data_IF_937503463570
#
_entry.id   IF_937503463570
#
_cell.length_a   1.000
_cell.length_b   1.000
_cell.length_c   1.000
_cell.angle_alpha   90.00
_cell.angle_beta   90.00
_cell.angle_gamma   90.00
#
_symmetry.space_group_name_H-M   'P 1'
#
loop_
_entity.id
_entity.type
_entity.pdbx_description
1 polymer ?
#
# COMPACT_ATOMS: atom_id res chain seq x y z
N UNK A 1 24.19 -0.16 18.77
CA UNK A 1 24.24 -0.25 16.91
C UNK A 1 25.48 -0.51 16.34
N UNK A 2 27.00 -0.89 17.42
CA UNK A 2 28.03 -0.94 16.94
C UNK A 2 28.12 -2.92 17.38
N UNK A 3 27.44 -3.34 17.79
CA UNK A 3 27.37 -4.68 17.90
C UNK A 3 26.67 -5.81 16.83
N UNK A 4 26.09 -5.08 16.47
CA UNK A 4 25.26 -5.40 15.03
C UNK A 4 25.57 -5.43 13.90
N UNK A 5 26.23 -4.84 13.45
CA UNK A 5 27.44 -4.98 12.32
C UNK A 5 29.49 -5.56 12.67
N UNK A 6 29.12 -6.24 13.82
CA UNK A 6 29.93 -7.34 13.47
C UNK A 6 30.76 -7.94 12.28
N UNK A 7 32.01 -7.45 12.27
CA UNK A 7 33.04 -7.25 10.55
C UNK A 7 32.87 -9.02 10.66
N UNK A 8 32.58 -9.26 9.21
CA UNK A 8 32.17 -10.45 8.24
C UNK A 8 31.34 -11.35 8.90
N UNK A 9 29.54 -10.58 9.78
CA UNK A 9 28.71 -11.57 10.41
C UNK A 9 27.79 -11.20 9.01
N UNK A 10 27.21 -12.89 8.11
CA UNK A 10 26.68 -13.28 7.25
C UNK A 10 24.76 -13.33 7.67
N UNK A 11 24.15 -12.11 6.83
CA UNK A 11 22.67 -12.68 7.61
C UNK A 11 22.06 -13.52 6.71
N UNK A 12 20.38 -14.39 6.98
CA UNK A 12 19.96 -15.21 6.13
C UNK A 12 19.83 -13.94 5.36
N UNK A 13 19.14 -12.99 5.98
CA UNK A 13 17.97 -12.03 4.96
C UNK A 13 18.40 -10.39 5.22
N UNK A 14 18.79 -9.33 4.60
CA UNK A 14 18.58 -7.85 4.86
C UNK A 14 17.32 -7.51 4.11
N UNK A 15 16.59 -6.77 4.60
CA UNK A 15 15.53 -6.03 4.60
C UNK A 15 15.58 -4.79 4.36
N UNK A 16 15.84 -3.88 2.73
CA UNK A 16 16.19 -2.49 2.81
C UNK A 16 14.47 -1.66 3.05
N UNK A 17 14.40 -1.26 4.10
CA UNK A 17 13.27 -0.43 4.30
C UNK A 17 12.10 -1.14 4.88
N UNK A 18 12.11 -0.20 6.52
CA UNK A 18 11.43 -1.10 7.28
C UNK A 18 9.45 0.00 7.49
N UNK A 19 9.14 -0.02 6.63
CA UNK A 19 7.67 0.31 6.43
C UNK A 19 6.93 -0.93 6.28
N UNK A 20 5.69 -0.92 6.21
CA UNK A 20 4.83 -2.21 6.35
C UNK A 20 5.21 -2.86 5.53
N UNK A 21 5.56 -2.91 4.26
CA UNK A 21 6.08 -4.55 3.81
C UNK A 21 7.25 -4.87 4.68
N UNK A 22 8.16 -4.10 4.59
CA UNK A 22 9.69 -4.25 5.18
C UNK A 22 9.61 -5.16 6.67
N UNK A 23 8.75 -4.06 7.52
CA UNK A 23 8.53 -4.88 8.99
C UNK A 23 7.78 -6.18 8.88
N UNK A 24 6.67 -6.62 7.90
CA UNK A 24 5.68 -7.48 7.62
C UNK A 24 6.79 -8.81 7.26
N UNK A 25 7.80 -7.95 6.46
CA UNK A 25 9.18 -9.27 5.99
C UNK A 25 10.15 -9.76 6.85
N UNK A 26 10.41 -8.77 7.76
CA UNK A 26 10.98 -8.71 8.74
C UNK A 26 10.52 -9.80 9.94
N UNK A 27 9.21 -9.71 10.40
CA UNK A 27 8.23 -10.14 11.23
C UNK A 27 8.04 -11.67 10.71
N UNK A 28 8.20 -12.17 9.85
CA UNK A 28 7.58 -13.31 9.42
C UNK A 28 8.84 -14.31 8.91
N UNK A 29 9.80 -13.33 8.62
CA UNK A 29 11.56 -13.92 8.47
C UNK A 29 11.98 -14.57 9.59
N UNK A 30 11.51 -13.67 10.64
CA UNK A 30 12.45 -13.80 12.03
C UNK A 30 11.43 -15.08 12.91
N UNK A 31 10.41 -14.82 12.23
CA UNK A 31 9.34 -16.58 12.80
C UNK A 31 10.07 -17.37 12.11
N UNK A 32 9.98 -17.94 11.15
CA UNK A 32 10.73 -18.52 10.59
C UNK A 32 12.34 -19.01 10.58
N UNK A 33 12.62 -18.34 11.59
CA UNK A 33 14.09 -18.50 12.13
C UNK A 33 15.02 -18.08 11.32
N UNK A 34 14.75 -17.34 10.35
CA UNK A 34 15.87 -16.42 9.70
C UNK A 34 16.96 -15.30 10.53
N UNK A 35 18.12 -15.40 10.52
CA UNK A 35 19.02 -14.17 10.76
C UNK A 35 18.19 -13.10 9.79
N UNK A 36 17.57 -12.28 10.50
CA UNK A 36 17.60 -10.98 9.58
C UNK A 36 17.93 -9.83 10.25
N UNK A 37 18.07 -8.86 9.29
CA UNK A 37 18.12 -7.23 9.73
C UNK A 37 17.74 -6.51 8.61
N UNK A 38 17.03 -5.60 9.06
CA UNK A 38 16.47 -4.36 8.47
C UNK A 38 16.86 -2.79 9.00
N UNK A 39 16.80 -2.58 7.50
CA UNK A 39 17.63 -1.27 7.41
C UNK A 39 16.37 0.23 7.24
N UNK A 40 16.68 1.23 8.30
CA UNK A 40 15.30 2.19 7.96
C UNK A 40 15.88 3.12 7.61
N UNK A 41 16.19 4.03 6.37
CA UNK A 41 16.57 5.48 6.81
C UNK A 41 16.48 6.50 7.23
N UNK A 42 15.05 6.32 8.53
CA UNK A 42 14.54 7.34 9.01
C UNK A 42 14.36 6.54 10.41
N UNK A 43 14.57 7.41 11.70
CA UNK A 43 14.30 7.12 12.96
C UNK A 43 12.49 7.27 13.31
N UNK A 44 12.16 6.20 13.89
CA UNK A 44 10.62 6.00 14.08
C UNK A 44 10.77 6.51 15.80
N UNK A 45 9.67 7.33 15.65
CA UNK A 45 7.97 7.30 14.85
C UNK A 45 8.31 8.48 13.74
N UNK A 46 7.97 7.76 12.30
CA UNK A 46 8.14 9.26 11.30
C UNK A 46 6.94 9.00 10.93
N UNK A 47 6.27 9.82 9.88
CA UNK A 47 5.50 10.34 9.18
C UNK A 47 5.89 10.08 7.78
N UNK A 48 4.34 9.50 6.94
CA UNK A 48 4.58 8.83 5.50
C UNK A 48 2.83 9.37 4.82
N UNK A 49 3.41 9.78 3.64
CA UNK A 49 1.95 10.35 3.38
C UNK A 49 1.05 8.97 3.19
N UNK A 50 0.13 9.53 3.74
CA UNK A 50 -1.14 7.79 3.96
C UNK A 50 -2.50 8.48 4.08
N UNK A 51 -3.85 7.98 3.78
CA UNK A 51 -5.22 7.80 4.65
C UNK A 51 -5.06 7.51 5.73
N UNK A 52 -4.36 6.44 6.59
CA UNK A 52 -3.65 5.96 7.63
C UNK A 52 -5.39 4.71 7.59
N UNK A 53 -5.94 4.84 6.79
CA UNK A 53 -7.16 3.73 6.74
C UNK A 53 -6.61 2.32 6.73
N UNK A 54 -6.67 1.74 7.57
CA UNK A 54 -6.98 -0.12 7.63
C UNK A 54 -7.86 -0.89 7.18
N UNK A 55 -8.69 -1.07 5.92
CA UNK A 55 -9.36 -2.16 5.78
C UNK A 55 -9.46 -3.10 6.18
N UNK A 56 -10.30 -3.98 5.83
CA UNK A 56 -10.49 -5.71 6.63
C UNK A 56 -9.24 -6.17 6.20
N UNK A 57 -8.70 -6.43 5.51
CA UNK A 57 -7.89 -7.17 4.67
C UNK A 57 -6.16 -6.51 4.92
N UNK A 58 -6.51 -5.21 5.88
CA UNK A 58 -4.94 -4.78 6.07
C UNK A 58 -5.20 -5.36 7.69
N UNK A 59 -6.22 -5.11 8.42
CA UNK A 59 -6.61 -5.49 9.83
C UNK A 59 -6.39 -7.01 10.24
N UNK A 60 -6.44 -7.93 9.21
CA UNK A 60 -6.64 -8.81 9.00
C UNK A 60 -4.88 -9.12 9.05
N UNK A 61 -4.37 -8.83 8.16
CA UNK A 61 -3.13 -9.05 8.08
C UNK A 61 -2.43 -8.91 9.70
N UNK A 62 -2.65 -7.84 9.86
CA UNK A 62 -2.28 -8.02 10.89
C UNK A 62 -2.74 -8.40 12.64
N UNK A 63 -3.53 -9.12 12.54
CA UNK A 63 -4.07 -9.71 13.41
C UNK A 63 -3.47 -11.32 13.51
N UNK A 64 -3.04 -11.44 12.28
CA UNK A 64 -2.25 -12.96 11.67
C UNK A 64 -0.79 -12.63 12.09
N UNK A 65 -0.26 -11.45 12.40
CA UNK A 65 1.03 -11.54 13.34
C UNK A 65 0.84 -10.85 14.42
N UNK A 66 -0.57 -11.47 15.27
CA UNK A 66 -0.62 -11.21 16.73
C UNK A 66 -0.76 -9.78 16.99
N UNK A 67 -1.16 -8.71 16.41
CA UNK A 67 -1.47 -7.47 16.88
C UNK A 67 -2.56 -6.73 16.67
N UNK A 68 -3.64 -7.36 16.73
CA UNK A 68 -4.86 -7.50 16.74
C UNK A 68 -5.46 -6.82 18.24
N UNK A 69 -4.73 -6.72 19.12
CA UNK A 69 -4.91 -6.20 20.41
C UNK A 69 -4.25 -4.38 20.71
N UNK A 70 -3.54 -4.72 19.77
CA UNK A 70 -2.90 -3.25 19.28
C UNK A 70 -3.81 -2.18 18.85
N UNK A 71 -4.29 -2.81 17.96
CA UNK A 71 -4.97 -2.08 17.43
C UNK A 71 -6.52 -1.68 17.46
N UNK A 72 -6.58 -2.48 18.70
CA UNK A 72 -8.37 -1.54 19.86
C UNK A 72 -7.73 -0.58 20.47
N UNK A 73 -6.32 0.14 20.58
CA UNK A 73 -6.00 1.38 21.19
C UNK A 73 -6.37 2.84 20.16
N UNK A 74 -6.71 2.12 19.03
CA UNK A 74 -6.78 3.36 17.82
C UNK A 74 -8.42 3.08 17.13
N UNK A 75 -9.10 3.96 16.31
CA UNK A 75 -9.87 4.53 16.24
C UNK A 75 -10.46 3.42 15.03
N UNK A 76 -11.59 2.74 15.38
CA UNK A 76 -12.11 1.51 15.16
C UNK A 76 -13.67 2.27 13.94
N UNK A 77 -13.43 2.14 12.84
CA UNK A 77 -14.48 2.42 12.16
C UNK A 77 -15.20 1.14 11.43
N UNK A 78 -16.75 1.21 10.94
CA UNK A 78 -17.54 0.39 10.67
C UNK A 78 -18.25 -0.14 9.05
N UNK A 79 -17.76 0.63 8.63
CA UNK A 79 -17.70 0.82 7.06
C UNK A 79 -17.52 1.90 6.53
N UNK A 80 -17.85 1.77 4.90
CA UNK A 80 -17.84 3.28 4.22
C UNK A 80 -19.15 4.08 3.99
N UNK A 81 -18.33 5.69 3.76
CA UNK A 81 -19.60 6.70 3.61
C UNK A 81 -19.35 6.88 2.34
N UNK A 82 -19.97 6.84 1.22
CA UNK A 82 -20.46 7.08 0.26
C UNK A 82 -20.43 8.44 -0.31
N UNK A 83 -20.25 9.92 -0.70
CA UNK A 83 -21.07 10.93 -1.47
C UNK A 83 -20.38 11.18 -2.56
N UNK A 84 -21.60 11.69 -2.97
CA UNK A 84 -22.18 11.85 -4.61
C UNK A 84 -23.35 12.55 -5.19
N UNK A 85 -22.97 13.67 -5.45
CA UNK A 85 -24.70 14.10 -6.53
C UNK A 85 -25.65 14.58 -5.30
N UNK A 86 -25.06 14.93 -4.16
CA UNK A 86 -26.10 15.48 -3.28
C UNK A 86 -26.84 14.48 -2.37
N UNK A 87 -26.00 12.94 -2.45
CA UNK A 87 -26.37 11.36 -2.15
C UNK A 87 -25.43 11.01 -1.02
N UNK A 88 -25.85 10.53 0.25
CA UNK A 88 -25.16 9.51 1.22
C UNK A 88 -25.60 8.13 1.14
N UNK A 89 -24.84 7.43 1.12
CA UNK A 89 -24.76 5.99 1.46
C UNK A 89 -23.79 5.27 2.26
N UNK A 90 -24.05 4.94 3.55
CA UNK A 90 -23.68 4.34 4.25
C UNK A 90 -23.55 2.62 4.34
N UNK A 91 -22.72 2.35 4.43
CA UNK A 91 -22.38 0.60 4.10
C UNK A 91 -21.58 0.11 5.20
N UNK A 92 -22.08 -0.65 5.54
CA UNK A 92 -20.73 -1.45 6.46
C UNK A 92 -20.27 -2.61 5.40
N UNK A 93 -18.98 -2.41 6.04
CA UNK A 93 -18.13 -3.66 5.14
C UNK A 93 -19.22 -4.93 5.59
N UNK A 94 -18.88 -5.76 4.23
CA UNK A 94 -19.17 -7.18 4.20
C UNK A 94 -19.00 -8.16 5.20
N UNK A 95 -19.96 -8.91 5.56
CA UNK A 95 -19.55 -10.43 6.28
C UNK A 95 -18.48 -11.38 5.21
N UNK A 96 -17.31 -11.76 5.49
CA UNK A 96 -16.56 -12.46 5.10
C UNK A 96 -15.73 -13.20 5.39
N UNK A 97 -15.57 -14.59 5.58
CA UNK A 97 -15.20 -15.89 6.10
C UNK A 97 -13.64 -15.38 6.83
N UNK A 98 -13.13 -14.81 5.87
CA UNK A 98 -11.32 -14.82 6.44
C UNK A 98 -11.02 -12.93 7.20
N UNK A 99 -11.99 -12.13 6.75
CA UNK A 99 -11.71 -11.01 7.25
C UNK A 99 -12.71 -10.28 8.22
N UNK A 100 -12.35 -9.39 9.17
CA UNK A 100 -13.40 -8.70 9.62
C UNK A 100 -13.89 -8.08 8.91
N UNK A 101 -15.22 -7.54 10.08
CA UNK A 101 -16.12 -6.46 9.68
C UNK A 101 -16.16 -4.87 10.20
N UNK A 102 -14.99 -4.20 10.38
CA UNK A 102 -14.40 -3.32 10.51
C UNK A 102 -13.11 -3.00 10.05
N UNK A 103 -12.96 -1.73 10.15
CA UNK A 103 -11.62 -1.12 10.22
C UNK A 103 -11.00 -0.39 11.27
N UNK A 104 -9.59 0.38 10.92
CA UNK A 104 -9.08 1.00 11.78
C UNK A 104 -8.21 2.17 11.43
N UNK A 105 -8.80 3.11 11.78
CA UNK A 105 -7.33 4.71 11.61
C UNK A 105 -6.17 4.51 12.42
N UNK A 106 -5.13 4.41 12.16
CA UNK A 106 -3.45 4.57 12.24
C UNK A 106 -2.89 4.94 11.55
N UNK A 107 -2.58 6.43 12.35
CA UNK A 107 -1.67 7.01 11.75
C UNK A 107 -0.30 6.31 11.76
N UNK A 108 0.37 7.04 10.26
CA UNK A 108 1.66 6.25 10.05
C UNK A 108 2.84 5.62 10.80
N UNK A 109 2.94 7.29 11.72
CA UNK A 109 3.83 7.47 12.28
C UNK A 109 4.08 6.19 13.62
N UNK A 110 2.49 6.23 14.05
CA UNK A 110 2.60 4.56 14.58
C UNK A 110 2.28 3.25 14.29
N UNK A 111 1.44 3.34 13.27
CA UNK A 111 1.79 2.16 12.51
C UNK A 111 3.13 1.57 12.39
N UNK A 112 3.33 2.16 11.11
CA UNK A 112 4.62 1.90 11.24
C UNK A 112 5.89 1.76 12.22
N UNK A 113 5.98 2.36 13.43
CA UNK A 113 6.27 2.39 14.51
C UNK A 113 6.36 1.28 15.34
N UNK A 114 5.09 0.76 15.55
CA UNK A 114 4.66 -0.49 16.29
C UNK A 114 4.95 -1.89 15.57
N UNK A 115 4.70 -1.74 14.46
CA UNK A 115 4.93 -3.27 13.25
C UNK A 115 6.53 -3.30 13.43
N UNK A 116 7.57 -2.35 13.08
CA UNK A 116 8.86 -2.68 13.59
C UNK A 116 9.28 -2.65 14.53
N UNK A 117 8.27 -2.42 15.39
CA UNK A 117 9.15 -3.12 16.83
C UNK A 117 8.46 -4.52 17.32
N UNK A 118 7.42 -5.00 17.02
CA UNK A 118 6.87 -6.15 16.58
C UNK A 118 8.09 -7.19 15.75
N UNK A 119 8.32 -6.95 15.08
CA UNK A 119 9.43 -7.28 14.00
C UNK A 119 10.56 -8.13 14.85
N UNK A 120 11.26 -6.80 15.61
CA UNK A 120 12.62 -7.09 16.60
C UNK A 120 12.30 -7.49 17.43
N UNK A 121 10.77 -7.75 18.37
CA UNK A 121 10.12 -8.58 19.15
C UNK A 121 10.38 -9.97 18.71
N UNK A 122 10.00 -10.30 17.52
CA UNK A 122 10.18 -11.56 16.64
C UNK A 122 11.47 -12.64 16.68
N UNK A 123 12.47 -11.20 16.67
CA UNK A 123 14.15 -11.28 16.88
C UNK A 123 14.67 -10.87 15.19
N UNK A 124 14.17 -9.99 14.46
CA UNK A 124 14.79 -8.98 13.78
C UNK A 124 15.63 -8.01 14.36
N UNK A 125 16.89 -7.83 13.63
CA UNK A 125 17.86 -6.78 13.98
C UNK A 125 17.06 -5.62 13.00
N UNK A 126 16.56 -4.29 14.00
CA UNK A 126 16.61 -2.76 13.03
C UNK A 126 17.62 -1.64 13.16
N UNK A 127 18.27 -1.47 12.12
CA UNK A 127 19.24 -0.51 11.61
C UNK A 127 18.51 1.32 11.28
N UNK A 128 18.01 1.95 12.21
CA UNK A 128 17.22 3.64 12.27
C UNK A 128 18.06 4.41 11.48
N UNK A 129 18.41 5.13 10.83
CA UNK A 129 19.20 6.50 10.18
C UNK A 129 20.18 5.76 9.31
N UNK A 130 19.53 4.72 8.65
CA UNK A 130 20.37 4.09 8.05
C UNK A 130 19.91 3.57 6.49
N UNK A 131 20.65 4.33 5.77
CA UNK A 131 20.32 3.71 4.10
C UNK A 131 21.51 2.94 3.27
N UNK A 132 20.46 2.15 2.63
CA UNK A 132 21.10 1.50 1.81
C UNK A 132 21.17 1.69 0.23
N UNK A 133 22.49 1.95 0.25
CA UNK A 133 22.76 3.17 -1.02
C UNK A 133 22.90 2.21 -2.57
N UNK A 134 23.59 1.34 -2.47
CA UNK A 134 23.91 0.13 -3.23
C UNK A 134 24.13 -1.22 -2.88
N UNK A 135 24.18 -2.39 -3.86
CA UNK A 135 23.95 -3.39 -3.77
C UNK A 135 25.73 -3.60 -3.62
N UNK A 136 26.22 -4.87 -3.00
CA UNK A 136 27.56 -5.36 -2.98
C UNK A 136 27.94 -6.23 -3.96
N UNK A 137 29.23 -6.33 -4.20
CA UNK A 137 29.54 -7.70 -4.73
C UNK A 137 29.11 -9.12 -4.11
N UNK A 138 28.77 -10.34 -4.75
CA UNK A 138 28.54 -11.36 -4.37
C UNK A 138 29.76 -12.35 -4.18
N UNK A 139 29.72 -13.44 -3.38
CA UNK A 139 30.52 -14.18 -3.18
C UNK A 139 31.34 -14.59 -4.98
N UNK A 140 32.53 -14.88 -4.76
CA UNK A 140 32.87 -15.01 -6.59
C UNK A 140 32.04 -16.31 -6.75
N UNK A 141 31.83 -16.78 -8.02
CA UNK A 141 31.31 -18.23 -8.75
C UNK A 141 29.26 -18.28 -8.56
N UNK A 142 29.13 -16.83 -7.77
CA UNK A 142 28.02 -16.90 -8.02
C UNK A 142 27.21 -16.43 -9.42
N UNK A 143 26.13 -16.74 -9.24
CA UNK A 143 24.87 -16.74 -10.46
C UNK A 143 24.89 -15.14 -11.47
N UNK A 144 25.07 -14.42 -12.50
CA UNK A 144 25.08 -13.41 -12.71
C UNK A 144 23.24 -12.65 -12.16
N UNK A 145 23.71 -11.27 -11.38
CA UNK A 145 22.52 -10.76 -10.90
C UNK A 145 22.59 -10.91 -9.34
N UNK A 146 23.47 -12.09 -8.84
CA UNK A 146 23.61 -11.98 -7.94
C UNK A 146 24.20 -11.00 -6.89
N UNK A 147 23.62 -10.68 -5.36
CA UNK A 147 24.17 -9.62 -5.10
C UNK A 147 24.61 -10.01 -3.35
N UNK A 148 25.85 -9.39 -2.75
CA UNK A 148 26.33 -9.95 -1.70
C UNK A 148 25.87 -9.07 -0.36
N UNK A 149 24.58 -8.29 -0.42
CA UNK A 149 23.82 -7.67 0.74
C UNK A 149 23.76 -5.96 -0.13
N UNK A 150 24.56 -5.21 0.82
CA UNK A 150 24.00 -3.65 -0.09
C UNK A 150 25.37 -3.15 1.21
N UNK A 151 25.81 -1.78 0.46
CA UNK A 151 26.36 -0.89 1.17
C UNK A 151 25.60 0.48 2.17
N UNK A 152 26.00 0.13 3.34
CA UNK A 152 24.86 1.11 3.87
C UNK A 152 25.48 2.44 4.30
N UNK A 153 24.87 3.39 4.35
CA UNK A 153 25.02 4.72 5.13
C UNK A 153 24.41 5.02 6.40
N UNK A 154 25.16 5.10 7.29
CA UNK A 154 24.86 5.72 8.97
C UNK A 154 24.60 7.24 8.25
N UNK A 155 23.59 8.04 8.55
CA UNK A 155 22.89 9.11 7.93
C UNK A 155 23.17 10.38 9.60
N UNK A 156 23.44 9.61 10.74
CA UNK A 156 23.81 10.00 11.62
C UNK A 156 25.42 10.66 11.83
N UNK A 157 26.35 9.75 11.47
CA UNK A 157 27.13 9.60 11.52
C UNK A 157 28.17 10.07 10.06
N UNK A 158 27.28 9.60 9.06
CA UNK A 158 28.29 9.72 7.37
C UNK A 158 29.15 8.84 7.67
N UNK A 159 28.74 7.77 8.38
CA UNK A 159 29.81 6.37 7.98
C UNK A 159 29.34 5.46 7.14
N UNK A 160 30.02 4.91 6.26
CA UNK A 160 29.54 3.46 5.36
C UNK A 160 30.01 2.18 6.20
N UNK A 161 28.83 1.43 6.04
CA UNK A 161 29.31 0.05 6.45
C UNK A 161 28.71 -0.47 5.38
N UNK A 162 29.67 -2.15 5.67
CA UNK A 162 29.28 -3.29 4.29
C UNK A 162 28.12 -4.33 4.97
N UNK A 163 27.42 -4.18 4.69
CA UNK A 163 26.30 -5.92 5.39
C UNK A 163 26.07 -6.87 4.17
N UNK A 164 26.29 -7.93 4.76
CA UNK A 164 26.25 -9.18 3.71
C UNK A 164 25.16 -9.98 4.60
N UNK A 165 24.68 -10.38 3.36
CA UNK A 165 22.87 -10.46 3.37
C UNK A 165 23.43 -12.31 2.15
N UNK A 166 22.41 -13.39 2.46
CA UNK A 166 22.11 -14.58 1.71
C UNK A 166 21.09 -14.35 0.69
N UNK A 167 20.07 -13.25 1.05
CA UNK A 167 18.92 -12.95 0.41
C UNK A 167 18.54 -11.16 0.42
N UNK A 168 18.39 -10.83 -0.09
CA UNK A 168 17.84 -9.18 -0.15
C UNK A 168 16.58 -8.87 -0.24
N UNK A 169 15.11 -8.13 0.60
CA UNK A 169 14.17 -7.95 -0.09
C UNK A 169 13.87 -6.21 -0.07
N UNK A 170 13.66 -6.19 -1.01
CA UNK A 170 13.88 -4.56 -1.61
C UNK A 170 12.29 -3.92 -1.07
N UNK A 171 12.13 -3.03 -0.02
CA UNK A 171 11.09 -2.67 0.70
C UNK A 171 10.97 -1.37 0.46
N UNK A 172 11.64 -0.15 0.03
CA UNK A 172 12.31 0.81 -0.46
C UNK A 172 10.78 1.69 -0.30
N UNK A 173 9.69 1.54 -0.90
CA UNK A 173 8.55 1.93 -1.09
C UNK A 173 8.75 3.00 -2.70
N UNK A 174 7.67 2.87 -2.83
CA UNK A 174 7.38 3.90 -4.08
C UNK A 174 7.78 4.66 -5.16
N UNK A 175 9.49 4.81 -4.45
CA UNK A 175 10.28 5.96 -4.83
C UNK A 175 11.44 4.95 -5.34
N UNK A 176 11.69 3.84 -4.63
CA UNK A 176 12.45 2.72 -4.32
C UNK A 176 14.30 2.49 -5.34
N UNK A 177 14.66 3.08 -4.60
CA UNK A 177 15.96 3.83 -4.95
C UNK A 177 17.17 2.94 -5.22
N UNK A 178 17.04 1.94 -3.97
CA UNK A 178 17.58 0.79 -4.15
C UNK A 178 17.44 -0.19 -5.02
N UNK A 179 16.06 -0.68 -5.23
CA UNK A 179 15.44 -1.51 -6.58
C UNK A 179 15.93 -1.03 -7.76
N UNK A 180 16.01 0.41 -8.15
CA UNK A 180 16.68 1.16 -9.36
C UNK A 180 18.21 0.23 -9.58
N UNK A 181 18.80 0.14 -8.77
CA UNK A 181 20.20 -0.14 -8.25
C UNK A 181 19.89 -2.05 -9.06
N UNK A 182 19.18 -2.13 -9.02
CA UNK A 182 19.24 -3.63 -9.15
C UNK A 182 18.00 -4.07 -10.92
N UNK A 183 17.96 -2.64 -11.20
CA UNK A 183 17.41 -2.64 -12.56
C UNK A 183 15.73 -2.44 -12.51
N UNK A 184 15.23 -2.59 -11.82
CA UNK A 184 14.04 -2.40 -11.25
C UNK A 184 13.06 -1.17 -12.09
N UNK A 185 12.31 -1.46 -12.84
CA UNK A 185 11.84 -0.18 -13.34
C UNK A 185 10.11 -0.51 -13.43
N UNK A 186 9.76 0.78 -13.44
CA UNK A 186 7.70 0.76 -13.58
C UNK A 186 7.68 0.92 -14.87
N UNK A 187 6.76 -0.02 -15.45
CA UNK A 187 6.15 0.25 -16.75
C UNK A 187 5.10 1.13 -16.74
N UNK A 188 5.16 2.33 -17.39
CA UNK A 188 4.46 3.71 -17.79
C UNK A 188 2.88 3.59 -18.11
N UNK A 189 3.43 2.06 -18.84
CA UNK A 189 1.64 1.56 -18.98
C UNK A 189 0.57 1.55 -18.17
N UNK A 190 1.09 0.97 -17.03
CA UNK A 190 0.33 1.09 -15.73
C UNK A 190 -0.26 2.09 -15.31
N UNK A 191 -0.73 1.81 -14.51
CA UNK A 191 -1.96 3.49 -13.57
C UNK A 191 -0.97 4.24 -12.29
N UNK A 192 -0.66 5.18 -12.38
CA UNK A 192 -0.31 5.97 -10.73
C UNK A 192 -0.98 6.65 -10.28
N UNK A 193 -1.50 6.34 -9.26
CA UNK A 193 -2.07 7.11 -7.98
C UNK A 193 -1.09 8.56 -7.83
N UNK A 194 -2.04 9.89 -7.41
CA UNK A 194 -1.35 10.50 -7.12
C UNK A 194 -1.80 11.28 -5.87
N UNK A 195 -1.57 11.23 -4.43
CA UNK A 195 -2.36 11.63 -3.60
C UNK A 195 -1.98 12.75 -2.68
N UNK A 196 -2.67 13.48 -1.68
CA UNK A 196 -2.01 14.86 -0.73
C UNK A 196 -3.01 14.65 0.13
N UNK A 197 -2.50 15.09 1.47
CA UNK A 197 -3.64 14.80 2.66
C UNK A 197 -2.81 15.74 3.73
N UNK A 198 -3.68 16.32 4.76
CA UNK A 198 -3.38 17.01 5.46
C UNK A 198 -4.19 16.60 6.68
N UNK A 199 -3.88 17.04 7.69
CA UNK A 199 -5.19 16.81 9.15
C UNK A 199 -5.46 17.97 9.72
N UNK A 200 -6.39 18.28 10.48
CA UNK A 200 -7.45 18.80 10.65
C UNK A 200 -8.11 18.82 12.33
N UNK A 201 -8.43 19.82 13.31
CA UNK A 201 -9.26 19.66 14.32
C UNK A 201 -10.62 19.12 13.82
N UNK A 202 -10.98 18.28 14.53
CA UNK A 202 -12.78 18.17 14.04
C UNK A 202 -13.55 17.52 15.18
N UNK A 203 -15.10 18.17 15.93
CA UNK A 203 -15.36 17.25 16.77
C UNK A 203 -15.83 15.89 16.30
N UNK A 204 -16.53 15.69 15.11
CA UNK A 204 -16.32 14.11 14.71
C UNK A 204 -15.31 13.61 14.45
N UNK A 205 -14.16 13.82 15.02
CA UNK A 205 -13.12 12.67 14.98
C UNK A 205 -12.97 11.21 15.24
N UNK A 206 -14.25 10.76 15.81
CA UNK A 206 -14.68 9.38 16.14
C UNK A 206 -15.74 9.39 15.83
N UNK A 207 -16.12 9.65 14.61
CA UNK A 207 -17.88 9.13 13.51
C UNK A 207 -17.06 7.50 13.04
N UNK A 208 -18.07 6.66 13.23
CA UNK A 208 -17.46 5.36 12.97
C UNK A 208 -17.53 5.12 11.02
N UNK A 209 -17.88 6.05 10.68
CA UNK A 209 -17.42 5.75 8.71
C UNK A 209 -16.39 6.64 8.73
N UNK A 210 -15.41 5.87 7.60
CA UNK A 210 -14.93 6.85 6.66
C UNK A 210 -15.57 7.22 5.68
N UNK A 211 -15.13 8.36 5.14
CA UNK A 211 -15.80 9.21 4.14
C UNK A 211 -14.95 8.97 2.83
N UNK A 212 -15.78 8.89 1.72
CA UNK A 212 -15.30 8.72 0.48
C UNK A 212 -16.08 9.87 -0.65
N UNK A 213 -15.45 11.29 -0.91
CA UNK A 213 -16.54 11.89 -1.97
C UNK A 213 -15.67 11.27 -3.29
N UNK A 214 -16.66 11.16 -3.89
CA UNK A 214 -17.24 10.55 -5.47
C UNK A 214 -17.29 11.45 -6.78
N UNK A 215 -17.84 12.56 -6.25
CA UNK A 215 -18.27 14.20 -7.31
C UNK A 215 -17.11 15.28 -6.51
N UNK A 216 -16.32 15.31 -6.47
CA UNK A 216 -15.15 16.26 -5.94
C UNK A 216 -15.40 17.29 -6.78
N UNK A 217 -15.75 18.72 -6.64
CA UNK A 217 -15.98 19.86 -7.15
C UNK A 217 -15.05 20.71 -6.57
N UNK A 218 -14.76 22.01 -7.77
CA UNK A 218 -13.87 22.93 -6.64
C UNK A 218 -15.18 24.17 -7.11
N UNK A 219 -14.57 25.44 -6.24
CA UNK A 219 -15.58 26.44 -5.56
C UNK A 219 -16.66 26.77 -6.63
N UNK A 220 -16.28 26.91 -8.05
CA UNK A 220 -17.01 27.31 -8.91
C UNK A 220 -17.84 26.54 -9.28
N UNK A 221 -17.99 24.87 -9.05
CA UNK A 221 -18.90 23.74 -9.09
C UNK A 221 -18.32 22.61 -10.74
N UNK A 222 -17.49 22.88 -10.97
CA UNK A 222 -16.71 22.24 -11.34
C UNK A 222 -16.21 21.17 -11.35
N UNK A 223 -16.56 19.98 -11.94
CA UNK A 223 -16.02 18.92 -11.56
C UNK A 223 -14.65 18.55 -11.49
N UNK A 224 -14.07 17.87 -10.29
CA UNK A 224 -12.60 17.59 -10.13
C UNK A 224 -12.04 16.45 -9.95
N UNK A 225 -10.96 16.55 -11.06
CA UNK A 225 -10.49 14.78 -11.50
C UNK A 225 -10.14 13.59 -9.82
N UNK A 226 -10.75 12.47 -9.63
CA UNK A 226 -10.27 11.65 -8.38
C UNK A 226 -11.32 11.68 -7.59
N UNK A 227 -10.96 11.09 -6.46
CA UNK A 227 -11.77 11.47 -5.03
C UNK A 227 -10.72 12.08 -4.06
N UNK A 228 -11.81 12.27 -3.69
CA UNK A 228 -11.59 12.75 -1.37
C UNK A 228 -12.33 11.58 -0.83
N UNK A 229 -11.15 12.02 0.48
CA UNK A 229 -11.78 11.32 1.69
C UNK A 229 -11.92 11.95 3.11
N UNK A 230 -12.53 11.32 4.19
CA UNK A 230 -12.29 12.31 5.20
C UNK A 230 -12.02 10.56 6.16
N UNK A 231 -11.16 10.57 7.39
CA UNK A 231 -10.94 9.47 7.76
C UNK A 231 -10.87 10.32 9.40
N UNK A 232 -11.90 9.66 9.95
CA UNK A 232 -11.84 10.16 11.62
C UNK A 232 -10.88 9.09 12.48
N UNK A 233 -9.87 9.85 13.13
CA UNK A 233 -8.28 9.36 13.56
C UNK A 233 -8.81 9.10 15.01
N UNK A 234 -9.67 9.50 15.65
CA UNK A 234 -10.34 9.47 17.24
C UNK A 234 -9.45 10.05 18.13
N UNK A 235 -8.33 11.12 18.07
CA UNK A 235 -7.64 11.92 18.81
C UNK A 235 -7.81 13.02 18.11
N UNK A 236 -8.73 13.86 18.42
CA UNK A 236 -9.37 15.17 17.91
C UNK A 236 -9.30 15.69 16.94
N UNK A 237 -8.75 14.90 16.07
CA UNK A 237 -8.33 15.04 14.42
C UNK A 237 -9.04 13.84 12.97
N UNK A 238 -8.82 14.86 12.27
CA UNK A 238 -9.32 13.68 10.91
C UNK A 238 -8.04 14.14 9.75
N UNK A 239 -7.81 12.89 8.88
CA UNK A 239 -7.54 12.77 7.88
C UNK A 239 -8.17 13.34 6.14
N UNK A 240 -7.57 14.24 5.89
CA UNK A 240 -8.53 14.67 5.08
C UNK A 240 -7.30 14.93 3.58
N UNK A 241 -8.13 13.91 2.50
CA UNK A 241 -6.78 13.91 1.56
C UNK A 241 -7.59 13.79 0.46
N UNK A 242 -7.14 14.23 -0.65
CA UNK A 242 -7.41 13.70 -1.87
C UNK A 242 -6.46 12.91 -3.26
N UNK A 243 -7.53 12.04 -4.08
CA UNK A 243 -6.03 11.65 -4.71
C UNK A 243 -7.10 11.56 -6.46
N UNK A 244 -5.61 11.19 -7.64
CA UNK A 244 -6.29 10.71 -8.92
C UNK A 244 -5.20 10.19 -9.75
N UNK A 245 -5.65 9.74 -10.52
CA UNK A 245 -5.10 8.23 -10.97
C UNK A 245 -4.51 9.07 -12.50
N UNK A 246 -2.95 8.50 -12.91
CA UNK A 246 -2.66 8.84 -14.05
C UNK A 246 -3.18 8.87 -15.66
N UNK A 247 -4.28 7.41 -15.53
CA UNK A 247 -5.27 7.88 -16.50
C UNK A 247 -6.11 8.83 -16.86
N UNK A 248 -6.21 9.97 -15.40
CA UNK A 248 -6.93 11.13 -16.19
C UNK A 248 -6.41 11.98 -16.99
N UNK A 249 -7.44 11.97 -17.78
CA UNK A 249 -6.35 13.56 -19.16
C UNK A 249 -6.35 14.65 -18.38
N UNK A 250 -4.81 14.91 -19.01
CA UNK A 250 -4.36 15.80 -18.43
C UNK A 250 -3.93 15.80 -17.02
N UNK A 251 -3.47 14.79 -16.01
CA UNK A 251 -3.18 14.67 -15.35
C UNK A 251 -1.85 15.20 -14.87
N UNK A 252 -1.05 15.72 -15.72
CA UNK A 252 0.03 16.74 -15.95
C UNK A 252 0.17 17.53 -15.49
N UNK A 253 -0.81 18.50 -15.58
CA UNK A 253 -1.21 19.91 -15.57
C UNK A 253 -2.16 20.07 -13.95
N UNK A 254 -2.45 19.28 -13.56
CA UNK A 254 -3.11 18.83 -12.50
C UNK A 254 -2.27 19.75 -11.00
N UNK A 255 -1.94 20.62 -10.43
CA UNK A 255 -1.16 21.24 -9.24
C UNK A 255 -2.54 20.28 -8.29
N UNK A 256 -1.91 19.15 -7.25
CA UNK A 256 -2.46 18.13 -6.04
C UNK A 256 -2.73 19.07 -5.25
N UNK A 257 -1.66 20.37 -4.88
CA UNK A 257 -1.78 21.20 -3.71
C UNK A 257 -3.44 21.85 -4.14
N UNK A 258 -3.30 22.44 -4.96
CA UNK A 258 -4.70 23.36 -5.26
C UNK A 258 -6.10 22.51 -5.16
N UNK A 259 -5.73 21.12 -5.66
CA UNK A 259 -6.72 20.73 -5.70
C UNK A 259 -7.41 20.06 -4.19
N UNK A 260 -5.72 19.73 -3.03
CA UNK A 260 -6.23 19.67 -1.42
C UNK A 260 -6.99 20.61 -1.06
N UNK A 261 -6.68 22.42 -1.39
CA UNK A 261 -7.29 23.41 -0.70
C UNK A 261 -8.49 23.08 -0.96
N UNK A 262 -9.03 23.47 -2.44
CA UNK A 262 -10.75 23.22 -2.98
C UNK A 262 -11.16 22.11 -2.48
N UNK A 263 -10.82 21.10 -2.75
CA UNK A 263 -11.58 19.87 -1.58
C UNK A 263 -11.68 20.43 0.30
N UNK A 264 -10.78 20.69 0.33
CA UNK A 264 -10.90 21.20 2.14
C UNK A 264 -12.02 22.40 2.16
N UNK A 265 -11.61 23.49 1.13
CA UNK A 265 -12.72 24.58 1.32
C UNK A 265 -14.48 24.03 1.17
N UNK A 266 -14.55 22.91 0.24
CA UNK A 266 -15.68 22.06 0.20
C UNK A 266 -16.58 21.26 0.72
N UNK A 267 -15.53 21.01 2.00
CA UNK A 267 -16.34 19.83 2.65
C UNK A 267 -17.31 20.16 3.48
N UNK A 268 -18.23 19.59 3.90
CA UNK A 268 -19.62 19.46 4.61
C UNK A 268 -19.31 20.11 5.67
N UNK A 269 -20.07 21.51 6.50
CA UNK A 269 -20.12 22.33 7.52
C UNK A 269 -20.33 21.78 8.81
N UNK A 270 -20.57 20.50 8.71
CA UNK A 270 -20.27 19.38 10.53
C UNK A 270 -19.30 18.47 10.78
N UNK A 271 -18.26 18.83 9.55
CA UNK A 271 -17.22 18.59 9.78
C UNK A 271 -16.17 19.55 11.12
N UNK A 272 -16.66 21.08 10.59
CA UNK A 272 -16.30 21.76 11.46
C UNK A 272 -15.07 22.26 11.37
N UNK A 273 -13.91 21.84 10.40
CA UNK A 273 -12.58 22.31 10.10
C UNK A 273 -12.84 23.71 9.74
N UNK A 274 -11.36 24.46 10.12
CA UNK A 274 -10.32 25.99 9.20
C UNK A 274 -9.82 24.89 8.03
N UNK A 275 -10.08 25.33 6.77
CA UNK A 275 -9.30 25.14 5.80
C UNK A 275 -7.95 25.71 5.48
N UNK A 276 -7.95 26.50 6.45
CA UNK A 276 -6.78 27.65 6.20
C UNK A 276 -5.94 27.39 7.43
N UNK A 277 -5.63 26.08 8.52
CA UNK A 277 -5.28 25.70 9.53
C UNK A 277 -5.45 24.17 9.30
N UNK A 278 -4.65 23.76 8.76
CA UNK A 278 -3.81 22.14 8.56
C UNK A 278 -3.51 22.42 10.02
N UNK A 279 -3.19 20.94 10.71
CA UNK A 279 -2.24 20.85 11.77
C UNK A 279 -0.84 21.19 11.48
N UNK A 280 -0.62 20.27 10.55
CA UNK A 280 0.77 20.24 9.68
C UNK A 280 0.60 20.53 7.97
N UNK A 281 1.92 21.09 7.15
CA UNK A 281 1.58 21.17 5.76
C UNK A 281 1.61 19.69 5.38
N UNK A 282 0.17 20.04 4.25
CA UNK A 282 0.11 19.25 3.86
C UNK A 282 1.05 18.43 3.02
N UNK A 283 0.88 16.83 2.78
CA UNK A 283 2.34 16.11 2.04
C UNK A 283 1.52 15.27 1.06
N UNK A 284 2.08 15.00 0.09
CA UNK A 284 1.87 13.98 -1.09
C UNK A 284 2.70 13.25 -1.27
N UNK A 285 2.25 12.07 -2.09
CA UNK A 285 2.72 11.05 -2.68
C UNK A 285 2.65 10.47 -3.76
N UNK A 286 3.39 9.57 -4.33
CA UNK A 286 3.38 9.17 -5.43
C UNK A 286 2.87 7.45 -5.21
N UNK A 287 1.76 6.57 -6.15
CA UNK A 287 1.58 5.21 -5.67
C UNK A 287 1.40 4.55 -6.78
N UNK A 288 2.29 3.55 -7.23
CA UNK A 288 2.88 2.92 -8.42
C UNK A 288 1.84 1.50 -8.22
N UNK A 289 0.84 1.42 -8.78
CA UNK A 289 -0.19 1.02 -8.79
C UNK A 289 -0.03 -0.89 -10.08
N UNK A 290 -0.97 -1.60 -9.41
CA UNK A 290 -1.19 -2.90 -10.30
C UNK A 290 0.01 -4.22 -10.22
N UNK A 291 1.13 -3.93 -9.85
CA UNK A 291 2.20 -4.52 -9.80
C UNK A 291 2.68 -4.07 -11.05
N UNK A 292 2.77 -2.64 -11.13
CA UNK A 292 3.68 -1.91 -11.99
C UNK A 292 4.78 -2.10 -12.28
N UNK A 293 6.39 -2.78 -11.17
CA UNK A 293 7.43 -2.03 -11.31
C UNK A 293 7.97 -3.87 -11.64
N UNK A 294 9.04 -3.87 -11.95
CA UNK A 294 9.72 -5.27 -12.57
C UNK A 294 11.64 -5.16 -12.85
N UNK A 295 11.80 -6.09 -13.01
CA UNK A 295 11.54 -7.32 -12.26
C UNK A 295 11.50 -7.48 -10.81
N UNK A 296 10.37 -8.31 -10.52
CA UNK A 296 10.05 -8.51 -9.42
C UNK A 296 10.97 -9.40 -8.08
N UNK A 297 11.84 -10.10 -8.65
CA UNK A 297 12.33 -11.04 -8.27
C UNK A 297 14.08 -11.25 -9.22
N UNK A 298 14.99 -11.12 -8.33
CA UNK A 298 16.65 -11.74 -8.87
C UNK A 298 16.99 -12.98 -8.18
N UNK A 299 18.47 -13.57 -8.47
CA UNK A 299 18.95 -14.72 -8.24
C UNK A 299 18.45 -14.93 -6.77
N UNK A 300 19.18 -13.88 -5.87
CA UNK A 300 19.04 -13.94 -4.27
C UNK A 300 17.87 -13.03 -3.94
N UNK A 301 17.33 -12.03 -4.72
CA UNK A 301 16.70 -11.17 -4.19
C UNK A 301 15.31 -10.71 -4.32
N UNK A 302 13.83 -10.17 -3.88
CA UNK A 302 12.28 -9.89 -4.00
C UNK A 302 12.53 -8.60 -3.68
N UNK A 303 11.22 -7.97 -4.43
CA UNK A 303 10.70 -6.89 -4.29
C UNK A 303 9.23 -6.62 -4.01
N UNK A 304 9.02 -6.16 -2.98
CA UNK A 304 7.92 -6.02 -1.85
C UNK A 304 6.85 -4.89 -1.85
N UNK A 305 5.68 -4.72 -1.82
CA UNK A 305 4.71 -3.34 -1.28
C UNK A 305 5.02 -2.28 -2.79
N UNK A 306 4.79 -1.20 -2.14
CA UNK A 306 4.83 -0.47 -3.28
C UNK A 306 6.41 -0.14 -4.16
N UNK A 307 7.36 -0.78 -3.97
CA UNK A 307 8.43 -1.17 -4.05
C UNK A 307 8.54 -2.23 -5.45
N UNK A 308 7.35 -2.77 -5.15
CA UNK A 308 6.97 -3.56 -6.59
C UNK A 308 5.88 -3.12 -6.92
N UNK A 309 5.09 -2.33 -6.90
CA UNK A 309 4.36 -1.38 -7.02
C UNK A 309 2.87 -2.47 -7.13
N UNK A 310 2.64 -2.86 -6.03
CA UNK A 310 1.44 -3.65 -4.90
C UNK A 310 0.45 -2.88 -4.64
N UNK A 311 0.43 -2.04 -5.42
CA UNK A 311 -1.12 -0.90 -4.80
C UNK A 311 -2.12 -1.00 -5.83
N UNK A 312 -3.47 -1.41 -4.74
CA UNK A 312 -4.58 -1.22 -5.92
C UNK A 312 -5.18 -0.02 -6.65
N UNK A 313 -5.26 -0.19 -7.62
CA UNK A 313 -5.83 0.45 -8.48
C UNK A 313 -7.35 1.13 -8.44
N UNK A 314 -8.23 0.64 -7.78
CA UNK A 314 -9.22 0.80 -7.38
C UNK A 314 -9.46 1.76 -6.45
N UNK A 315 -9.09 1.93 -5.43
CA UNK A 315 -8.97 2.96 -4.17
C UNK A 315 -7.53 3.24 -3.90
N UNK A 316 -6.20 2.80 -4.15
CA UNK A 316 -5.36 3.07 -3.69
C UNK A 316 -4.58 2.36 -2.29
N UNK A 317 -4.97 1.75 -2.23
CA UNK A 317 -5.09 0.47 -0.79
C UNK A 317 -3.90 -0.22 -1.46
N UNK A 318 -2.59 -0.23 -0.16
CA UNK A 318 -1.22 -0.86 -0.32
C UNK A 318 -0.45 -1.18 0.79
N UNK A 319 -1.47 -1.13 1.59
CA UNK A 319 -0.77 -1.45 3.38
C UNK A 319 -0.91 -2.93 3.21
N UNK A 320 -2.19 -3.56 3.23
CA UNK A 320 -2.71 -4.44 2.93
C UNK A 320 -1.55 -5.62 2.24
N UNK A 321 -1.67 -5.22 0.75
CA UNK A 321 -0.87 -5.87 -0.36
C UNK A 321 0.55 -5.84 0.20
N UNK A 322 1.11 -4.54 0.78
CA UNK A 322 2.33 -4.78 1.35
C UNK A 322 3.08 -5.52 2.39
N UNK A 323 1.60 -5.73 3.46
CA UNK A 323 1.85 -6.95 4.70
C UNK A 323 2.06 -8.31 4.00
N UNK A 324 1.28 -8.93 2.90
CA UNK A 324 1.04 -10.06 2.25
C UNK A 324 2.08 -10.29 1.13
N UNK A 325 2.62 -9.30 0.56
CA UNK A 325 3.59 -9.46 -0.57
C UNK A 325 5.27 -10.00 0.58
N UNK A 326 5.05 -8.66 1.65
CA UNK A 326 6.03 -8.82 2.33
C UNK A 326 5.95 -10.84 3.25
N UNK A 327 4.76 -11.03 4.05
CA UNK A 327 4.92 -12.32 3.83
C UNK A 327 5.11 -13.63 3.09
N UNK A 328 4.62 -13.09 1.89
CA UNK A 328 4.67 -14.06 0.94
C UNK A 328 6.35 -14.48 0.84
N UNK A 329 6.87 -13.14 0.47
CA UNK A 329 8.74 -13.26 0.12
C UNK A 329 9.41 -13.93 1.42
N UNK A 330 9.04 -13.75 2.84
CA UNK A 330 9.67 -14.13 3.85
C UNK A 330 9.83 -15.74 3.78
N UNK A 331 8.36 -16.40 3.20
CA UNK A 331 8.19 -17.79 3.50
C UNK A 331 8.10 -18.49 2.23
N UNK A 332 8.65 -18.19 0.80
CA UNK A 332 9.81 -18.16 -0.37
C UNK A 332 11.27 -18.46 0.00
N UNK A 333 11.55 -17.08 0.74
CA UNK A 333 13.17 -17.13 1.17
C UNK A 333 12.91 -18.45 2.51
N UNK A 334 12.34 -18.39 2.97
CA UNK A 334 12.95 -19.53 4.63
C UNK A 334 12.67 -21.02 3.50
N UNK A 335 12.09 -21.24 2.53
CA UNK A 335 11.56 -22.35 2.17
C UNK A 335 12.88 -22.93 1.14
N UNK A 336 13.25 -21.36 0.53
CA UNK A 336 14.80 -21.33 -0.66
C UNK A 336 15.84 -21.70 0.47
N UNK A 337 15.88 -21.08 1.90
CA UNK A 337 17.26 -20.98 2.85
C UNK A 337 17.15 -22.66 3.39
N UNK A 338 15.56 -23.27 3.56
CA UNK A 338 15.88 -24.75 4.40
C UNK A 338 15.70 -25.82 3.19
N UNK A 339 15.82 -25.75 2.22
CA UNK A 339 16.13 -26.86 0.69
C UNK A 339 17.64 -26.34 0.58
N UNK A 340 18.63 -25.32 1.13
CA UNK A 340 19.68 -24.99 0.51
C UNK A 340 19.24 -24.47 -1.14
N UNK A 341 18.49 -23.98 -1.99
CA UNK A 341 17.64 -23.74 -3.18
C UNK A 341 17.58 -22.44 -3.61
N UNK A 342 18.20 -21.58 -4.35
CA UNK A 342 18.21 -20.17 -4.50
C UNK A 342 16.83 -19.62 -5.57
N UNK A 343 16.98 -21.03 -6.58
CA UNK A 343 16.28 -21.22 -7.63
C UNK A 343 14.93 -21.16 -7.66
N UNK A 344 14.33 -21.46 -6.36
CA UNK A 344 13.04 -21.14 -5.81
C UNK A 344 12.35 -19.38 -5.89
N UNK A 345 13.41 -18.88 -5.67
CA UNK A 345 13.15 -17.24 -5.86
C UNK A 345 12.21 -16.90 -7.11
N UNK A 346 12.94 -17.66 -8.09
CA UNK A 346 12.27 -17.10 -9.42
C UNK A 346 10.50 -17.50 -9.61
N UNK A 347 10.05 -18.55 -8.85
CA UNK A 347 8.59 -18.25 -8.73
C UNK A 347 7.66 -17.52 -8.13
N UNK A 348 8.25 -16.18 -7.33
CA UNK A 348 7.98 -15.46 -6.69
C UNK A 348 6.88 -14.47 -7.68
N UNK A 349 7.25 -14.08 -9.02
CA UNK A 349 6.53 -13.25 -9.66
C UNK A 349 5.71 -13.54 -10.31
N UNK A 350 5.36 -15.72 -10.75
CA UNK A 350 4.15 -16.16 -10.93
C UNK A 350 3.22 -16.34 -9.45
N UNK A 351 3.77 -16.29 -8.13
CA UNK A 351 2.84 -16.17 -6.94
C UNK A 351 2.23 -15.21 -6.80
N UNK A 352 2.99 -14.20 -7.31
CA UNK A 352 2.24 -12.55 -7.34
C UNK A 352 0.80 -12.41 -8.24
N UNK A 353 1.24 -13.16 -9.37
CA UNK A 353 0.06 -13.11 -10.71
C UNK A 353 -1.11 -14.16 -10.07
N UNK A 354 -0.68 -15.51 -9.32
CA UNK A 354 -1.51 -16.19 -9.05
C UNK A 354 -2.61 -15.68 -8.17
N UNK A 355 -1.88 -14.74 -7.13
CA UNK A 355 -2.57 -14.20 -6.10
C UNK A 355 -3.53 -12.56 -6.56
N UNK A 356 -2.99 -12.25 -7.45
CA UNK A 356 -3.84 -10.70 -7.50
C UNK A 356 -3.46 -10.24 -9.23
N UNK A 357 -2.59 -11.20 -10.24
CA UNK A 357 -2.85 -10.58 -11.83
C UNK A 357 -3.90 -10.37 -12.64
N UNK A 358 -4.64 -11.48 -11.81
CA UNK A 358 -6.37 -10.99 -12.40
C UNK A 358 -7.07 -10.06 -11.71
N UNK A 359 -7.03 -9.71 -10.48
CA UNK A 359 -7.61 -8.48 -10.11
C UNK A 359 -6.96 -7.35 -10.18
N UNK A 360 -5.54 -7.40 -10.47
CA UNK A 360 -5.16 -6.03 -10.95
C UNK A 360 -5.60 -5.77 -12.47
N UNK A 361 -5.19 -7.04 -13.51
CA UNK A 361 -5.82 -6.73 -14.25
C UNK A 361 -7.37 -5.95 -14.22
N UNK A 362 -8.11 -6.40 -14.23
CA UNK A 362 -9.70 -5.79 -14.09
C UNK A 362 -9.47 -4.68 -13.72
N UNK A 363 -8.56 -4.35 -12.10
CA UNK A 363 -8.09 -2.63 -11.67
C UNK A 363 -8.00 -1.80 -12.60
N UNK A 364 -6.91 -2.49 -13.38
CA UNK A 364 -6.09 -1.29 -14.63
C UNK A 364 -6.92 -1.07 -15.95
N UNK A 365 -8.05 -2.28 -16.20
CA UNK A 365 -9.32 -1.60 -17.10
C UNK A 365 -10.29 -0.83 -16.69
N UNK A 366 -10.67 -1.05 -15.47
CA UNK A 366 -11.36 0.08 -14.57
C UNK A 366 -11.02 1.12 -14.31
N UNK A 367 -9.30 1.53 -14.10
CA UNK A 367 -8.50 2.52 -14.33
C UNK A 367 -8.83 3.53 -15.25
N UNK A 368 -8.87 3.22 -16.42
CA UNK A 368 -9.37 3.70 -17.63
C UNK A 368 -10.84 3.94 -18.09
N UNK A 369 -11.53 3.72 -17.67
CA UNK A 369 -13.13 3.98 -17.78
C UNK A 369 -13.13 5.21 -16.14
N UNK A 370 -12.31 5.28 -15.40
CA UNK A 370 -12.70 6.09 -13.96
C UNK A 370 -11.66 7.27 -14.49
N UNK A 371 -10.82 6.70 -15.09
CA UNK A 371 -9.90 7.98 -16.23
C UNK A 371 -10.76 9.10 -17.09
N UNK A 372 -12.10 8.79 -17.55
CA UNK A 372 -12.97 9.59 -18.04
C UNK A 372 -13.80 10.25 -17.26
N UNK A 373 -13.96 11.71 -17.05
CA UNK A 373 -14.92 12.08 -15.79
C UNK A 373 -16.38 11.87 -16.53
N UNK A 374 -16.71 12.14 -17.65
CA UNK A 374 -18.33 11.75 -17.66
C UNK A 374 -18.76 10.73 -17.60
N UNK A 375 -17.78 9.61 -18.06
CA UNK A 375 -18.67 8.36 -17.56
C UNK A 375 -18.20 7.75 -15.81
N UNK A 376 -17.30 8.27 -15.23
CA UNK A 376 -17.26 8.34 -13.70
C UNK A 376 -18.34 8.92 -13.34
N UNK A 377 -18.69 10.44 -13.66
CA UNK A 377 -19.95 10.81 -13.03
C UNK A 377 -21.43 10.18 -13.67
N UNK A 378 -21.76 9.35 -14.48
CA UNK A 378 -22.78 8.61 -14.97
C UNK A 378 -22.96 7.80 -14.13
N UNK A 379 -21.77 6.90 -14.01
CA UNK A 379 -21.71 5.66 -13.18
C UNK A 379 -21.70 5.81 -11.59
N UNK A 380 -21.19 6.77 -11.04
CA UNK A 380 -21.70 7.08 -9.84
C UNK A 380 -22.98 8.51 -9.54
N UNK A 381 -23.70 8.04 -10.46
CA UNK A 381 -25.17 8.66 -10.45
C UNK A 381 -26.04 7.25 -10.21
N UNK A 382 -25.47 6.62 -11.12
CA UNK A 382 -26.44 5.95 -11.48
C UNK A 382 -26.39 4.66 -9.63
N UNK A 383 -24.70 4.50 -9.52
CA UNK A 383 -24.30 3.90 -8.29
C UNK A 383 -24.94 4.43 -7.10
N UNK A 384 -25.11 5.88 -6.86
CA UNK A 384 -25.52 6.11 -5.41
C UNK A 384 -27.54 6.32 -5.62
N UNK A 385 -27.98 5.40 -6.45
CA UNK A 385 -29.69 5.57 -6.66
C UNK A 385 -29.71 3.81 -6.27
N UNK A 386 -28.78 3.00 -6.04
CA UNK A 386 -28.94 1.90 -5.64
C UNK A 386 -27.98 1.01 -4.75
N UNK A 387 -28.59 1.20 -3.51
CA UNK A 387 -27.94 0.65 -2.35
C UNK A 387 -26.99 -0.58 -2.87
N UNK A 388 -27.19 -2.02 -3.11
CA UNK A 388 -27.07 -3.46 -3.71
C UNK A 388 -25.87 -3.34 -4.44
N UNK A 389 -25.95 -2.02 -6.06
CA UNK A 389 -25.22 -1.54 -6.51
C UNK A 389 -23.35 -1.43 -5.76
N UNK A 390 -23.66 -0.21 -5.07
CA UNK A 390 -23.06 0.16 -4.31
C UNK A 390 -22.16 -0.40 -3.24
N UNK A 391 -22.64 -1.45 -2.26
CA UNK A 391 -22.22 -2.42 -1.84
C UNK A 391 -21.81 -3.63 -2.87
N UNK A 392 -21.90 -4.13 -4.03
CA UNK A 392 -20.93 -4.85 -4.76
C UNK A 392 -20.04 -4.06 -5.35
N UNK A 393 -20.17 -2.27 -6.06
CA UNK A 393 -19.18 -1.76 -5.56
C UNK A 393 -17.56 -1.99 -4.67
N UNK A 394 -18.17 -1.68 -3.70
CA UNK A 394 -17.31 -1.63 -2.05
C UNK A 394 -16.42 -2.96 -1.78
N UNK A 395 -17.52 -4.34 -2.68
CA UNK A 395 -16.90 -5.53 -2.65
C UNK A 395 -15.31 -5.91 -3.23
N UNK A 396 -16.22 -5.29 -4.62
CA UNK A 396 -14.80 -5.13 -5.87
C UNK A 396 -13.36 -5.07 -5.66
N UNK A 397 -14.03 -2.79 -5.35
CA UNK A 397 -12.76 -1.80 -5.04
C UNK A 397 -11.63 -2.43 -3.75
N UNK A 398 -12.59 -3.21 -2.58
CA UNK A 398 -11.82 -3.27 -1.50
C UNK A 398 -11.23 -5.27 -1.64
N UNK A 399 -11.67 -5.24 -2.75
CA UNK A 399 -10.74 -7.07 -3.11
C UNK A 399 -11.42 -8.08 -1.73
N UNK A 400 -12.54 -7.74 -1.44
CA UNK A 400 -13.39 -8.54 -0.23
C UNK A 400 -14.64 -9.78 -1.49
N UNK A 401 -13.88 -9.79 -2.12
CA UNK A 401 -14.71 -11.24 -3.55
C UNK A 401 -14.54 -12.34 -2.24
N UNK A 402 -15.79 -13.21 -2.40
CA UNK A 402 -15.81 -15.06 -1.31
C UNK A 402 -15.48 -15.63 -2.69
N UNK A 403 -14.59 -16.49 -2.85
CA UNK A 403 -14.66 -17.86 -3.54
C UNK A 403 -15.50 -18.83 -3.75
N UNK A 404 -16.38 -18.82 -2.27
CA UNK A 404 -17.28 -20.17 -2.38
C UNK A 404 -18.60 -19.88 -2.15
N UNK A 405 -19.05 -18.52 -2.26
CA UNK A 405 -20.18 -18.03 -2.33
C UNK A 405 -21.07 -17.63 -3.87
N UNK A 406 -22.00 -18.19 -3.75
CA UNK A 406 -22.92 -18.11 -5.24
C UNK A 406 -23.69 -16.72 -5.26
N UNK A 407 -23.31 -15.88 -4.50
CA UNK A 407 -23.97 -14.73 -4.56
C UNK A 407 -24.18 -14.07 -5.86
N UNK A 408 -24.84 -12.46 -6.37
CA UNK A 408 -25.23 -12.43 -7.28
C UNK A 408 -23.55 -10.88 -7.85
N UNK A 409 -23.28 -11.08 -6.75
CA UNK A 409 -21.88 -10.17 -7.07
C UNK A 409 -20.87 -10.91 -7.66
N UNK A 410 -20.55 -12.04 -6.28
CA UNK A 410 -19.61 -13.06 -7.17
C UNK A 410 -19.50 -13.30 -8.04
N UNK A 411 -20.82 -14.17 -9.03
CA UNK A 411 -21.37 -14.36 -10.38
C UNK A 411 -21.33 -12.75 -11.09
N UNK A 412 -21.54 -11.85 -10.49
CA UNK A 412 -21.04 -10.56 -12.28
C UNK A 412 -19.60 -10.48 -11.87
N UNK A 413 -19.02 -10.60 -10.71
CA UNK A 413 -17.59 -10.61 -10.13
C UNK A 413 -16.66 -11.61 -11.70
N UNK A 414 -17.57 -12.76 -11.23
CA UNK A 414 -16.61 -14.25 -11.98
C UNK A 414 -16.81 -13.78 -13.49
N UNK A 415 -18.30 -13.30 -14.30
CA UNK A 415 -18.54 -12.78 -15.60
C UNK A 415 -17.44 -12.24 -16.22
N UNK A 416 -17.37 -10.87 -15.62
CA UNK A 416 -16.30 -9.64 -16.24
C UNK A 416 -15.02 -10.13 -15.46
N UNK A 417 -14.69 -11.00 -14.77
CA UNK A 417 -12.99 -11.92 -14.86
C UNK A 417 -13.09 -12.68 -15.92
N UNK A 418 -14.31 -13.17 -16.17
CA UNK A 418 -13.81 -14.22 -17.21
C UNK A 418 -13.66 -13.63 -18.84
N UNK A 419 -14.28 -12.81 -19.16
CA UNK A 419 -14.40 -11.95 -20.29
C UNK A 419 -12.74 -11.21 -19.87
N UNK A 420 -12.26 -10.54 -18.94
CA UNK A 420 -10.97 -9.88 -18.40
C UNK A 420 -9.77 -10.92 -18.88
N UNK A 421 -10.06 -12.04 -18.49
CA UNK A 421 -9.08 -13.03 -18.80
C UNK A 421 -8.39 -13.65 -20.27
N UNK A 422 -9.67 -13.13 -21.43
CA UNK A 422 -9.38 -12.98 -22.78
C UNK A 422 -8.77 -11.98 -23.53
N UNK A 423 -9.56 -10.83 -22.71
CA UNK A 423 -8.43 -9.56 -23.41
C UNK A 423 -6.46 -9.71 -22.82
N UNK A 424 -6.26 -9.38 -24.24
CA UNK A 424 -5.10 -9.43 -24.12
C UNK A 424 -4.59 -8.12 -23.40
N UNK A 425 -3.27 -8.66 -22.73
CA UNK A 425 -2.13 -7.20 -21.51
C UNK A 425 -2.33 -6.03 -22.56
N UNK A 426 -1.70 -6.28 -23.86
CA UNK A 426 -1.28 -5.59 -24.84
C UNK A 426 -2.77 -4.10 -25.06
N UNK A 427 -3.63 -4.55 -24.88
CA UNK A 427 -4.44 -3.75 -25.07
C UNK A 427 -5.42 -2.99 -23.11
N UNK A 428 -4.88 -3.86 -22.80
CA UNK A 428 -5.31 -3.40 -20.94
C UNK A 428 -4.27 -2.42 -20.52
N UNK A 429 -2.72 -2.45 -21.20
CA UNK A 429 -1.58 -1.39 -21.03
C UNK A 429 -1.82 -0.46 -22.23
N UNK A 430 -2.37 -0.28 -23.24
CA UNK A 430 -2.65 0.82 -24.21
C UNK A 430 -3.61 1.71 -24.02
#
# INVERSE_FOLDING_TARGET
MTDSLADGRVYDLLVVGGGPAGAATAYWAATHGLDTVVVERKEFPRDKTCGDGLTPRAVHQLEEMGLGSRLEEYHRFDGLRAIAHGRTLEMAWPDHPTYPTYGYVVRRCDLDAFVADHAVGAGAALLQETEAVQPIDPPPGSPDGTIGGALLLDKASGTEHLVRARHVVVADGANSRFGRTLGTERDRAYPMGMAIRGYFESPLHDDPWIESSLDVRDRHGNAMPGYGWIFPVGNGTINVGIGLLSTFRDYKDINTSHMFEEFARTLPEHWQIDPARPIAPPTGGRLPMAGSVGPKAGPNWLVVGDAAGAVNPFNGEGIDYAYETGRLAASLIAEATARNDDALLSRYPDLLDEEYGLYFKMARLFSKIIGNPTLVRELTRVGMRSRPLMEWALRIMANLMRDEERGTAEAAYSAIAGVVRLVPDRLVNA
#
